data_IF_200652488219
#
_entry.id   IF_200652488219
#
_cell.length_a   1.000
_cell.length_b   1.000
_cell.length_c   1.000
_cell.angle_alpha   90.00
_cell.angle_beta   90.00
_cell.angle_gamma   90.00
#
_symmetry.space_group_name_H-M   'P 1'
#
loop_
_entity.id
_entity.type
_entity.pdbx_description
1 polymer ?
#
# COMPACT_ATOMS: atom_id res chain seq x y z
N UNK A 1 26.49 5.04 -21.55
CA UNK A 1 25.38 5.95 -21.61
C UNK A 1 25.18 5.81 -20.71
N UNK A 2 25.33 6.63 -19.64
CA UNK A 2 24.21 6.69 -18.12
C UNK A 2 23.09 6.39 -18.25
N UNK A 3 22.63 5.12 -17.56
CA UNK A 3 20.73 5.02 -17.77
C UNK A 3 20.41 6.00 -17.04
N UNK A 4 19.40 6.97 -17.97
CA UNK A 4 19.52 7.76 -17.17
C UNK A 4 17.70 8.00 -16.26
N UNK A 5 18.04 7.87 -14.67
CA UNK A 5 17.10 7.28 -14.23
C UNK A 5 15.62 7.64 -13.80
N UNK A 6 14.76 6.88 -13.97
CA UNK A 6 13.41 6.78 -14.10
C UNK A 6 12.98 8.48 -12.87
N UNK A 7 13.96 8.43 -12.28
CA UNK A 7 13.40 9.92 -11.19
C UNK A 7 14.44 11.22 -12.13
N UNK A 8 15.37 11.02 -13.31
CA UNK A 8 15.54 12.45 -14.42
C UNK A 8 14.77 13.33 -14.58
N UNK A 9 13.26 12.59 -15.15
CA UNK A 9 11.98 13.67 -15.43
C UNK A 9 10.90 13.45 -15.14
N UNK A 10 9.36 14.50 -14.65
CA UNK A 10 8.52 14.02 -14.58
C UNK A 10 8.38 13.10 -16.13
N UNK A 11 8.21 13.44 -17.30
CA UNK A 11 8.17 12.62 -18.54
C UNK A 11 8.59 11.22 -18.10
N UNK A 12 9.52 11.31 -17.85
CA UNK A 12 10.51 9.66 -17.56
C UNK A 12 9.64 8.61 -16.75
N UNK A 13 9.14 9.51 -15.42
CA UNK A 13 8.51 8.48 -14.02
C UNK A 13 7.25 8.56 -14.55
N UNK A 14 6.44 9.56 -15.32
CA UNK A 14 5.01 9.18 -15.77
C UNK A 14 4.93 8.10 -16.65
N UNK A 15 6.34 8.27 -17.72
CA UNK A 15 6.26 6.78 -18.23
C UNK A 15 6.07 5.24 -17.41
N UNK A 16 7.14 5.51 -16.82
CA UNK A 16 7.41 4.27 -15.91
C UNK A 16 6.49 4.42 -14.75
N UNK A 17 5.30 4.97 -14.29
CA UNK A 17 3.98 4.97 -13.31
C UNK A 17 3.06 4.01 -13.71
N UNK A 18 2.96 4.20 -15.42
CA UNK A 18 2.22 3.46 -16.58
C UNK A 18 2.25 2.13 -16.96
N UNK A 19 3.82 2.02 -16.93
CA UNK A 19 4.55 0.86 -17.66
C UNK A 19 4.94 -0.03 -16.76
N UNK A 20 5.42 -0.09 -15.54
CA UNK A 20 6.38 -0.49 -14.66
C UNK A 20 6.03 -2.04 -14.47
N UNK A 21 4.55 -2.44 -14.74
CA UNK A 21 4.63 -4.07 -14.83
C UNK A 21 5.23 -4.77 -15.81
N UNK A 22 5.84 -3.78 -17.18
CA UNK A 22 6.78 -4.52 -18.35
C UNK A 22 8.54 -4.58 -17.39
N UNK A 23 8.09 -4.30 -16.14
CA UNK A 23 10.07 -4.00 -15.78
C UNK A 23 10.12 -5.16 -14.47
N UNK A 24 8.77 -5.83 -14.05
CA UNK A 24 8.91 -6.95 -13.32
C UNK A 24 9.15 -7.90 -13.94
N UNK A 25 10.29 -8.58 -13.62
CA UNK A 25 11.01 -9.76 -14.34
C UNK A 25 9.52 -10.63 -14.68
N UNK A 26 10.11 -11.92 -15.96
CA UNK A 26 8.67 -12.72 -16.59
C UNK A 26 8.30 -13.75 -15.80
N UNK A 27 8.79 -14.25 -15.06
CA UNK A 27 9.11 -15.67 -13.72
C UNK A 27 7.91 -14.58 -12.80
N UNK A 28 8.36 -13.69 -12.43
CA UNK A 28 7.25 -12.80 -11.39
C UNK A 28 5.98 -12.39 -11.66
N UNK A 29 5.67 -12.07 -12.94
CA UNK A 29 4.61 -11.51 -13.89
C UNK A 29 3.66 -12.25 -13.47
N UNK A 30 3.68 -13.61 -13.60
CA UNK A 30 2.50 -14.93 -12.93
C UNK A 30 2.11 -14.84 -11.61
N UNK A 31 3.13 -14.58 -10.30
CA UNK A 31 2.91 -14.72 -9.46
C UNK A 31 1.06 -14.13 -9.28
N UNK A 32 1.11 -14.55 -8.24
CA UNK A 32 -0.53 -14.32 -7.75
C UNK A 32 -0.89 -12.90 -7.59
N UNK A 33 -1.69 -12.41 -7.67
CA UNK A 33 -2.11 -10.64 -7.40
C UNK A 33 -1.04 -10.05 -8.01
N UNK A 34 0.12 -10.13 -8.91
CA UNK A 34 0.94 -9.43 -9.41
C UNK A 34 0.07 -7.95 -10.52
N UNK A 35 -1.01 -8.66 -11.19
CA UNK A 35 -1.72 -8.18 -12.56
C UNK A 35 -3.01 -7.43 -11.68
N UNK A 36 -3.10 -7.98 -10.54
CA UNK A 36 -4.32 -7.05 -9.71
C UNK A 36 -3.37 -5.99 -8.99
N UNK A 37 -2.62 -6.06 -8.67
CA UNK A 37 -1.67 -5.17 -7.89
C UNK A 37 -1.05 -3.67 -9.07
N UNK A 38 -0.83 -4.01 -10.00
CA UNK A 38 -1.13 -3.16 -11.09
C UNK A 38 -1.94 -2.55 -11.59
N UNK A 39 -3.50 -3.18 -12.14
CA UNK A 39 -4.14 -2.86 -11.66
C UNK A 39 -5.15 -1.38 -10.88
N UNK A 40 -4.55 -2.14 -9.57
CA UNK A 40 -5.24 -1.41 -8.58
C UNK A 40 -4.11 0.27 -8.67
N UNK A 41 -2.89 0.05 -8.96
CA UNK A 41 -2.24 1.35 -9.27
C UNK A 41 -2.67 2.36 -9.80
N UNK A 42 -3.67 2.27 -11.15
CA UNK A 42 -4.05 2.73 -12.40
C UNK A 42 -5.56 2.91 -12.09
N UNK A 43 -6.21 2.04 -10.92
CA UNK A 43 -7.59 2.66 -10.96
C UNK A 43 -7.78 3.98 -10.55
N UNK A 44 -7.45 4.24 -9.71
CA UNK A 44 -7.61 5.64 -8.55
C UNK A 44 -6.45 6.36 -8.73
N UNK A 45 -6.95 8.23 -9.11
CA UNK A 45 -5.59 9.17 -8.87
C UNK A 45 -4.32 8.81 -7.68
N UNK A 46 -5.00 8.17 -6.71
CA UNK A 46 -4.44 8.42 -4.98
C UNK A 46 -3.42 6.93 -5.30
N UNK A 47 -3.82 6.34 -6.16
CA UNK A 47 -2.99 5.22 -6.34
C UNK A 47 -1.93 5.05 -7.33
N UNK A 48 -1.44 6.16 -8.50
CA UNK A 48 -1.10 5.82 -9.11
C UNK A 48 0.11 6.84 -8.86
N UNK A 49 1.40 5.99 -8.94
CA UNK A 49 2.71 5.81 -8.41
C UNK A 49 3.39 7.44 -8.90
N UNK A 50 2.87 8.15 -9.84
CA UNK A 50 2.98 9.59 -9.81
C UNK A 50 2.70 10.46 -8.86
N UNK A 51 1.43 10.02 -8.10
CA UNK A 51 0.95 10.82 -6.67
C UNK A 51 1.26 10.39 -5.87
N UNK A 52 1.57 9.10 -6.00
CA UNK A 52 2.48 8.63 -4.61
C UNK A 52 3.41 9.28 -4.45
N UNK A 53 4.46 9.54 -5.37
CA UNK A 53 5.51 9.99 -5.48
C UNK A 53 5.84 11.69 -5.34
N UNK A 54 4.81 12.15 -6.10
CA UNK A 54 4.60 13.29 -6.24
C UNK A 54 5.29 14.47 -5.33
N UNK A 55 5.75 14.45 -3.95
CA UNK A 55 6.59 15.63 -3.62
C UNK A 55 8.02 14.85 -3.92
N UNK A 56 8.16 13.71 -3.96
CA UNK A 56 9.59 13.20 -3.76
C UNK A 56 10.10 13.77 -5.45
N UNK A 57 9.13 13.63 -6.28
CA UNK A 57 9.64 14.17 -7.78
C UNK A 57 10.04 15.83 -7.93
N UNK A 58 8.74 16.41 -7.03
CA UNK A 58 8.68 17.92 -7.01
C UNK A 58 10.30 18.41 -6.46
N UNK A 59 10.20 17.96 -4.73
CA UNK A 59 11.29 18.44 -4.30
C UNK A 59 13.08 17.77 -4.55
N UNK A 60 12.75 16.53 -5.05
CA UNK A 60 14.10 15.64 -5.45
C UNK A 60 14.39 15.15 -4.05
N UNK A 61 13.76 14.71 -2.96
CA UNK A 61 13.75 14.33 -2.07
C UNK A 61 14.06 13.48 -1.92
N UNK A 62 14.97 12.29 -1.16
CA UNK A 62 14.94 10.62 -0.50
C UNK A 62 13.86 10.12 -1.14
N UNK A 63 13.92 8.69 -1.55
CA UNK A 63 13.02 8.02 -1.53
C UNK A 63 12.23 7.34 0.23
N UNK A 64 11.13 7.76 0.29
CA UNK A 64 10.73 7.19 1.28
C UNK A 64 10.13 6.23 1.00
N UNK A 65 10.52 4.84 1.18
CA UNK A 65 9.66 3.65 1.12
C UNK A 65 8.58 3.55 1.29
N UNK A 66 8.60 3.99 2.67
CA UNK A 66 7.04 4.21 3.86
C UNK A 66 5.74 4.73 2.74
N UNK A 67 5.89 5.09 1.38
CA UNK A 67 4.81 5.78 0.55
C UNK A 67 4.26 4.66 0.20
N UNK A 68 5.22 4.05 -0.33
CA UNK A 68 4.80 3.19 -1.55
C UNK A 68 3.99 1.28 -0.91
N UNK A 69 4.54 1.60 0.57
CA UNK A 69 4.28 0.69 1.24
C UNK A 69 2.87 1.00 1.83
N UNK A 70 2.68 1.82 2.52
CA UNK A 70 1.52 2.25 3.13
C UNK A 70 0.72 2.39 2.17
N UNK A 71 0.77 2.97 1.02
CA UNK A 71 -0.23 3.29 -0.27
C UNK A 71 -0.34 1.56 -1.01
N UNK A 72 0.05 0.33 -1.28
CA UNK A 72 0.21 -0.56 -1.32
C UNK A 72 -0.71 -1.58 -0.52
N UNK A 73 -0.23 -1.25 0.60
CA UNK A 73 -1.13 -1.94 1.50
C UNK A 73 -2.64 -2.19 1.37
N UNK A 74 -3.40 -0.94 1.00
CA UNK A 74 -4.44 -0.18 0.94
C UNK A 74 -4.89 -1.06 -0.51
N UNK A 75 -3.89 -0.98 -1.71
CA UNK A 75 -4.45 -1.36 -2.35
C UNK A 75 -4.45 -3.46 -2.51
N UNK A 76 -3.94 -3.61 -1.93
CA UNK A 76 -3.85 -4.89 -1.01
C UNK A 76 -5.26 -5.55 -0.72
N UNK A 77 -6.11 -4.65 0.22
CA UNK A 77 -6.98 -3.86 0.64
C UNK A 77 -8.22 -3.99 -0.56
N UNK A 78 -8.18 -3.19 -1.13
CA UNK A 78 -8.93 -2.99 -2.16
C UNK A 78 -9.27 -4.20 -3.40
N UNK A 79 -8.12 -4.95 -3.47
CA UNK A 79 -7.98 -6.35 -4.14
C UNK A 79 -8.74 -7.49 -3.42
N UNK A 80 -8.49 -7.17 -2.00
CA UNK A 80 -9.31 -8.40 -1.55
C UNK A 80 -10.68 -8.15 -0.94
N UNK A 81 -11.17 -6.73 -1.19
CA UNK A 81 -12.97 -6.27 -1.40
C UNK A 81 -13.42 -7.13 -2.71
N UNK A 82 -12.84 -7.44 -4.05
CA UNK A 82 -13.09 -7.22 -4.93
C UNK A 82 -13.31 -8.71 -5.20
N UNK A 83 -11.60 -9.38 -4.61
CA UNK A 83 -11.88 -11.02 -4.86
C UNK A 83 -12.75 -11.91 -3.96
N UNK A 84 -13.68 -13.20 -4.24
CA UNK A 84 -14.24 -13.77 -3.65
C UNK A 84 -12.76 -14.62 -2.87
N UNK A 85 -12.49 -15.34 -3.28
CA UNK A 85 -11.21 -16.47 -2.98
C UNK A 85 -9.97 -15.76 -2.20
N UNK A 86 -9.72 -14.49 -1.27
CA UNK A 86 -8.91 -13.62 -0.13
C UNK A 86 -9.70 -13.57 1.10
N UNK A 87 -8.62 -14.38 1.38
CA UNK A 87 -8.79 -14.10 3.34
C UNK A 87 -7.55 -13.02 4.16
N UNK A 88 -7.97 -12.30 4.96
CA UNK A 88 -6.90 -11.76 4.98
C UNK A 88 -6.67 -11.83 6.86
N UNK A 89 -5.33 -12.55 7.32
CA UNK A 89 -5.22 -12.21 8.81
C UNK A 89 -4.45 -11.51 9.11
N UNK A 90 -4.97 -10.74 10.38
CA UNK A 90 -3.89 -10.02 11.09
C UNK A 90 -3.61 -10.41 12.55
N UNK A 91 -2.50 -10.58 12.95
CA UNK A 91 -1.97 -10.72 14.04
C UNK A 91 -2.30 -9.87 14.58
N UNK A 92 -2.97 -9.57 16.22
CA UNK A 92 -3.13 -8.15 16.79
C UNK A 92 -1.89 -8.33 18.20
N UNK A 93 -1.14 -9.06 18.17
CA UNK A 93 -0.50 -9.52 19.54
C UNK A 93 0.34 -8.13 19.24
N UNK A 94 0.55 -7.67 20.54
CA UNK A 94 1.62 -6.41 21.02
C UNK A 94 0.95 -5.07 20.30
N UNK A 95 -0.38 -5.00 19.56
CA UNK A 95 -0.75 -3.70 18.76
C UNK A 95 -1.81 -3.31 20.26
N UNK A 96 -1.41 -2.02 20.57
CA UNK A 96 -2.32 -1.17 21.71
C UNK A 96 -3.41 -0.27 20.84
N UNK A 97 -4.41 -1.39 20.46
CA UNK A 97 -5.65 -0.86 20.17
C UNK A 97 -6.39 0.44 20.31
N UNK A 98 -6.32 0.94 21.57
CA UNK A 98 -6.49 1.92 21.96
C UNK A 98 -5.38 3.14 20.84
N UNK A 99 -4.39 3.34 20.71
CA UNK A 99 -3.33 3.95 20.24
C UNK A 99 -3.79 3.64 18.55
N UNK A 100 -4.73 2.39 18.08
CA UNK A 100 -4.81 2.36 16.50
C UNK A 100 -6.20 3.16 16.25
N UNK A 101 -6.87 3.77 17.32
CA UNK A 101 -7.66 4.51 17.61
C UNK A 101 -7.72 6.11 17.27
N UNK A 102 -6.68 6.63 17.70
CA UNK A 102 -6.13 7.80 18.07
C UNK A 102 -5.24 8.35 17.07
N UNK A 103 -5.17 8.67 15.69
CA UNK A 103 -4.88 9.46 14.48
C UNK A 103 -4.15 10.30 14.98
N UNK A 104 -4.09 11.32 16.34
CA UNK A 104 -3.18 12.21 16.82
C UNK A 104 -2.13 11.35 17.62
N UNK A 105 -2.28 10.61 18.27
CA UNK A 105 -1.34 10.01 19.35
C UNK A 105 -0.45 9.03 18.13
N UNK A 106 -0.95 8.78 17.66
CA UNK A 106 0.49 8.14 16.28
C UNK A 106 1.35 8.64 15.69
N UNK A 107 0.95 10.39 15.43
CA UNK A 107 2.09 11.34 15.24
C UNK A 107 3.27 11.40 16.31
N UNK A 108 2.94 11.47 17.70
CA UNK A 108 3.22 11.96 18.97
C UNK A 108 4.84 10.65 19.32
N UNK A 109 4.63 9.45 18.62
CA UNK A 109 5.59 8.67 19.73
C UNK A 109 7.01 9.08 19.29
N UNK A 110 7.06 9.21 17.59
CA UNK A 110 8.23 9.42 17.02
C UNK A 110 7.83 10.15 15.69
N UNK A 111 6.80 10.77 15.33
CA UNK A 111 6.88 10.83 14.02
C UNK A 111 6.21 9.79 13.06
N UNK A 112 6.33 9.01 13.08
CA UNK A 112 6.06 7.97 11.98
C UNK A 112 4.95 6.80 12.46
N UNK A 113 3.63 7.18 11.44
CA UNK A 113 2.76 6.81 11.16
C UNK A 113 2.72 5.18 11.14
N UNK A 114 2.41 4.40 11.80
CA UNK A 114 1.93 2.75 11.55
C UNK A 114 1.17 2.52 10.72
N UNK A 115 2.13 1.61 10.12
CA UNK A 115 1.45 0.99 8.57
C UNK A 115 0.27 0.27 8.96
N UNK A 116 0.47 -0.44 9.81
CA UNK A 116 -0.36 -1.69 10.48
C UNK A 116 -1.77 -0.70 11.08
N UNK A 117 -1.25 0.43 11.91
CA UNK A 117 -2.35 0.86 12.06
C UNK A 117 -3.48 2.13 11.46
N UNK A 118 -2.78 2.29 10.19
CA UNK A 118 -3.33 2.89 9.35
C UNK A 118 -4.79 1.81 8.23
N UNK A 119 -3.80 0.40 8.45
CA UNK A 119 -4.53 -0.82 7.69
C UNK A 119 -5.82 -0.88 8.28
N UNK A 120 -5.37 -1.02 9.53
CA UNK A 120 -6.76 -1.40 10.96
C UNK A 120 -7.84 -0.33 10.47
N UNK A 121 -7.36 1.00 10.40
CA UNK A 121 -8.33 1.83 10.68
C UNK A 121 -9.10 1.44 9.05
N UNK A 122 -8.18 1.60 7.64
CA UNK A 122 -8.81 1.37 6.80
C UNK A 122 -9.88 0.24 6.24
N UNK A 123 -9.97 -0.89 7.27
CA UNK A 123 -10.34 -2.09 7.75
C UNK A 123 -12.09 -1.85 8.11
N UNK A 124 -11.66 -1.14 9.03
CA UNK A 124 -12.58 -0.62 10.10
C UNK A 124 -13.66 0.21 9.54
N UNK A 125 -13.19 1.12 8.16
CA UNK A 125 -13.55 2.14 7.34
C UNK A 125 -14.66 1.17 6.44
N UNK A 126 -13.90 0.16 5.76
CA UNK A 126 -14.78 -0.79 5.12
C UNK A 126 -15.46 -1.84 4.93
N UNK A 127 -15.72 -2.37 6.50
CA UNK A 127 -15.76 -3.49 7.08
C UNK A 127 -17.14 -3.88 6.45
N UNK A 128 -17.94 -3.86 5.70
CA UNK A 128 -19.13 -3.92 5.36
C UNK A 128 -18.42 -4.94 4.02
N UNK A 129 -17.58 -4.64 3.17
CA UNK A 129 -17.16 -5.05 2.20
C UNK A 129 -15.82 -6.46 2.23
N UNK A 130 -15.57 -6.16 3.82
CA UNK A 130 -14.42 -6.63 3.97
C UNK A 130 -14.88 -7.86 5.36
N UNK A 131 -16.01 -8.04 5.39
CA UNK A 131 -16.44 -8.65 6.70
C UNK A 131 -16.56 -10.15 6.38
N UNK A 132 -16.34 -10.91 6.60
CA UNK A 132 -16.34 -11.97 6.46
C UNK A 132 -15.06 -12.68 5.70
N UNK A 133 -14.39 -11.81 5.52
CA UNK A 133 -12.95 -12.58 4.76
C UNK A 133 -11.39 -11.65 5.73
N UNK A 134 -11.82 -10.94 6.98
CA UNK A 134 -10.72 -10.56 7.87
C UNK A 134 -10.77 -11.17 8.78
N UNK A 135 -9.64 -12.20 9.84
CA UNK A 135 -9.81 -12.83 11.43
C UNK A 135 -8.75 -12.38 11.32
N UNK A 136 -8.98 -11.20 13.01
CA UNK A 136 -8.13 -10.90 14.01
C UNK A 136 -7.86 -11.98 14.50
N UNK A 137 -6.57 -12.55 14.70
CA UNK A 137 -5.92 -13.51 15.95
C UNK A 137 -5.13 -12.89 17.21
N UNK A 138 -5.16 -12.63 18.39
CA UNK A 138 -4.66 -12.11 19.37
C UNK A 138 -4.40 -13.48 20.47
N UNK A 139 -3.54 -13.45 21.31
CA UNK A 139 -2.82 -13.96 22.18
C UNK A 139 -2.78 -16.02 21.66
N UNK A 140 -2.76 -16.03 20.28
CA UNK A 140 -2.61 -17.41 19.82
C UNK A 140 -3.80 -17.74 19.58
N UNK A 141 -5.22 -16.87 20.23
CA UNK A 141 -6.60 -17.67 19.79
C UNK A 141 -7.45 -16.75 18.44
N UNK A 142 -7.66 -17.33 17.76
CA UNK A 142 -8.50 -16.81 16.56
C UNK A 142 -9.99 -16.84 16.65
#
# INVERSE_FOLDING_TARGET
>A
MKEDSIWCSEESFSKFSKEWFNYVDEGKKHWPLWGNYFRGTQMNQKNELKTIYQDVLKNKAYHDHSLHVNRGCKIGLDIAMEKQDMELYYCLDEIDIELVLDEKNLDDIKGRKSTTSSELRYIYRNWEKLRGKVTFISQGKK
#
